data_IF_733581653543
#
_entry.id   IF_733581653543
#
_cell.length_a   1.000
_cell.length_b   1.000
_cell.length_c   1.000
_cell.angle_alpha   90.00
_cell.angle_beta   90.00
_cell.angle_gamma   90.00
#
_symmetry.space_group_name_H-M   'P 1'
#
loop_
_entity.id
_entity.type
_entity.pdbx_description
1 polymer ?
#
# COMPACT_ATOMS: atom_id res chain seq x y z
N UNK A 1 -7.89 -11.10 -30.12
CA UNK A 1 -7.33 -10.03 -28.54
C UNK A 1 -6.57 -11.53 -27.68
N UNK A 2 -5.05 -11.41 -28.01
CA UNK A 2 -4.32 -12.32 -27.30
C UNK A 2 -4.63 -10.94 -25.49
N UNK A 3 -4.06 -11.74 -24.39
CA UNK A 3 -4.04 -11.57 -23.18
C UNK A 3 -3.32 -12.57 -22.65
N UNK A 4 -1.71 -11.57 -21.89
CA UNK A 4 -0.85 -12.39 -21.43
C UNK A 4 -0.48 -11.49 -19.82
N UNK A 5 -0.18 -12.47 -18.89
CA UNK A 5 -0.23 -11.60 -17.24
C UNK A 5 1.26 -11.69 -17.67
N UNK A 6 1.18 -10.30 -17.29
CA UNK A 6 2.94 -10.08 -16.93
C UNK A 6 3.82 -9.65 -15.95
N UNK A 7 2.68 -9.16 -14.67
CA UNK A 7 3.03 -8.96 -13.24
C UNK A 7 1.85 -8.56 -12.76
N UNK A 8 1.77 -8.83 -11.25
CA UNK A 8 0.77 -8.80 -10.24
C UNK A 8 1.78 -8.06 -8.91
N UNK A 9 1.38 -7.77 -7.51
CA UNK A 9 1.03 -7.20 -6.50
C UNK A 9 1.84 -8.59 -5.98
N UNK A 10 3.28 -8.80 -5.67
CA UNK A 10 4.15 -10.03 -5.03
C UNK A 10 4.58 -9.41 -3.63
N UNK A 11 4.18 -10.75 -2.78
CA UNK A 11 4.68 -10.52 -1.32
C UNK A 11 6.61 -10.06 -1.82
N UNK A 12 6.54 -8.95 -0.50
CA UNK A 12 7.96 -8.30 0.01
C UNK A 12 8.83 -9.54 0.03
N UNK A 13 9.70 -10.72 -0.67
CA UNK A 13 10.96 -11.90 0.12
C UNK A 13 11.56 -11.38 1.04
N UNK A 14 11.51 -10.44 1.73
CA UNK A 14 12.57 -10.18 3.04
C UNK A 14 11.20 -10.49 4.01
N UNK A 15 9.42 -10.80 3.59
CA UNK A 15 8.93 -11.00 4.81
C UNK A 15 8.39 -12.09 5.16
N UNK A 16 9.43 -13.10 4.39
CA UNK A 16 8.71 -14.78 4.31
C UNK A 16 8.96 -15.42 5.38
N UNK A 17 9.40 -14.85 6.71
CA UNK A 17 9.78 -15.32 8.45
C UNK A 17 9.03 -13.87 9.43
N UNK A 18 8.10 -14.91 9.95
CA UNK A 18 7.46 -14.27 10.79
C UNK A 18 8.61 -13.37 11.62
N UNK A 19 9.94 -13.83 12.28
CA UNK A 19 10.53 -13.30 12.86
C UNK A 19 11.49 -11.91 12.10
N UNK A 20 11.14 -11.79 11.00
CA UNK A 20 11.58 -10.80 10.54
C UNK A 20 10.18 -9.16 10.65
N UNK A 21 8.91 -9.82 10.70
CA UNK A 21 7.99 -8.58 11.07
C UNK A 21 7.80 -8.45 11.97
N UNK A 22 8.83 -8.78 13.31
CA UNK A 22 8.84 -8.72 14.78
C UNK A 22 10.51 -7.69 14.70
N UNK A 23 10.86 -6.51 14.63
CA UNK A 23 11.82 -6.03 14.79
C UNK A 23 11.43 -5.25 16.62
N UNK A 24 12.79 -5.33 16.82
CA UNK A 24 12.56 -4.17 18.40
C UNK A 24 11.70 -3.84 18.98
N UNK A 25 11.42 -4.45 19.78
CA UNK A 25 9.99 -3.56 20.85
C UNK A 25 9.04 -3.04 20.90
N UNK A 26 8.38 -3.08 19.36
CA UNK A 26 7.62 -2.12 19.05
C UNK A 26 6.34 -3.47 18.86
N UNK A 27 5.35 -3.16 19.20
CA UNK A 27 3.82 -4.22 18.83
C UNK A 27 3.35 -4.08 17.63
N UNK A 28 3.60 -5.02 16.22
CA UNK A 28 2.82 -4.84 15.12
C UNK A 28 2.62 -5.64 15.24
N UNK A 29 1.55 -6.07 14.75
CA UNK A 29 0.52 -7.22 13.91
C UNK A 29 0.75 -7.30 12.74
N UNK A 30 1.97 -7.24 12.02
CA UNK A 30 2.13 -7.19 10.44
C UNK A 30 1.94 -8.85 10.79
N UNK A 31 2.95 -9.62 11.34
CA UNK A 31 2.70 -11.18 11.36
C UNK A 31 1.38 -11.69 10.66
N UNK A 32 0.25 -11.21 11.44
CA UNK A 32 -1.09 -11.54 10.58
C UNK A 32 -1.08 -11.80 9.52
N UNK A 33 -1.25 -10.63 8.65
CA UNK A 33 -1.06 -10.64 6.99
C UNK A 33 -1.10 -12.38 6.66
N UNK A 34 -0.33 -13.06 6.90
CA UNK A 34 -0.22 -14.63 6.61
C UNK A 34 -0.89 -15.70 6.85
N UNK A 35 -2.25 -15.00 8.04
CA UNK A 35 -3.05 -15.65 8.40
C UNK A 35 -4.41 -15.88 6.93
N UNK A 36 -4.33 -14.63 6.69
CA UNK A 36 -5.53 -14.45 5.51
C UNK A 36 -5.33 -15.82 4.69
N UNK A 37 -6.76 -16.12 4.27
CA UNK A 37 -6.91 -17.21 2.90
C UNK A 37 -6.64 -16.82 1.74
N UNK A 38 -6.46 -17.93 0.90
CA UNK A 38 -5.88 -17.37 -0.40
C UNK A 38 -4.21 -16.72 -0.49
N UNK A 39 -3.97 -16.67 -1.61
CA UNK A 39 -2.92 -15.89 -1.92
C UNK A 39 -2.52 -14.62 -1.38
N UNK A 40 -1.38 -14.42 -1.39
CA UNK A 40 -0.65 -13.04 -1.21
C UNK A 40 -1.48 -11.63 -1.21
N UNK A 41 -1.89 -11.67 -3.05
CA UNK A 41 -2.80 -10.47 -3.43
C UNK A 41 -3.96 -10.29 -2.07
N UNK A 42 -4.71 -11.43 -1.77
CA UNK A 42 -6.05 -11.63 -1.13
C UNK A 42 -5.69 -11.33 0.29
N UNK A 43 -4.44 -12.13 0.65
CA UNK A 43 -3.98 -11.45 2.07
C UNK A 43 -3.91 -10.22 2.86
N UNK A 44 -3.00 -9.45 1.72
CA UNK A 44 -2.67 -8.21 1.27
C UNK A 44 -3.93 -7.20 1.25
N UNK A 45 -4.94 -7.52 0.80
CA UNK A 45 -6.47 -6.91 0.83
C UNK A 45 -7.30 -7.17 2.51
N UNK A 46 -7.26 -8.23 2.24
CA UNK A 46 -7.85 -8.49 4.04
C UNK A 46 -6.57 -7.80 5.17
N UNK A 47 -5.79 -7.60 5.36
CA UNK A 47 -4.87 -7.10 6.04
C UNK A 47 -5.47 -5.77 5.87
N UNK A 48 -5.20 -4.76 4.67
CA UNK A 48 -5.86 -3.55 4.42
C UNK A 48 -6.72 -2.86 5.07
N UNK A 49 -7.84 -3.96 4.86
CA UNK A 49 -9.06 -3.83 5.21
C UNK A 49 -9.50 -4.22 6.89
N UNK A 50 -8.48 -4.88 7.42
CA UNK A 50 -8.38 -4.77 8.77
C UNK A 50 -7.41 -3.97 9.93
N UNK A 51 -6.91 -3.60 9.22
CA UNK A 51 -5.86 -2.54 9.41
C UNK A 51 -6.91 -1.31 9.74
N UNK A 52 -7.81 -0.84 8.99
CA UNK A 52 -8.67 0.57 9.04
C UNK A 52 -9.73 0.23 10.35
N UNK A 53 -10.06 -1.14 10.89
CA UNK A 53 -10.99 -1.53 11.70
C UNK A 53 -10.02 -2.07 13.30
N UNK A 54 -8.66 -2.05 13.57
CA UNK A 54 -7.64 -2.53 14.06
C UNK A 54 -8.31 -3.81 14.57
N UNK A 55 -8.83 -4.56 12.97
CA UNK A 55 -9.10 -5.99 13.93
C UNK A 55 -7.94 -7.08 12.71
N UNK A 56 -6.85 -7.08 12.82
CA UNK A 56 -5.67 -7.65 12.32
C UNK A 56 -5.81 -8.75 12.64
N UNK A 57 -6.33 -9.50 14.10
CA UNK A 57 -6.12 -10.43 15.07
C UNK A 57 -7.30 -11.29 14.51
N UNK A 58 -7.92 -10.69 13.44
CA UNK A 58 -9.10 -11.64 12.97
C UNK A 58 -8.66 -11.89 11.81
N UNK A 59 -7.51 -11.68 10.75
CA UNK A 59 -7.73 -12.54 9.31
C UNK A 59 -7.43 -14.06 9.28
N UNK A 60 -8.09 -14.43 8.62
CA UNK A 60 -8.47 -15.71 7.87
C UNK A 60 -9.41 -15.84 8.69
N UNK A 61 -10.52 -15.41 9.79
CA UNK A 61 -11.18 -15.88 10.41
C UNK A 61 -12.67 -15.76 9.95
N UNK A 62 -12.87 -15.10 8.33
CA UNK A 62 -14.28 -14.14 7.35
C UNK A 62 -13.53 -15.01 6.63
N UNK A 63 -13.56 -15.99 5.70
CA UNK A 63 -13.05 -16.47 3.96
C UNK A 63 -13.94 -15.66 3.64
N UNK A 64 -15.12 -15.60 3.69
CA UNK A 64 -15.88 -14.71 2.60
C UNK A 64 -15.52 -12.67 2.57
N UNK A 65 -14.58 -12.22 3.31
CA UNK A 65 -14.54 -11.24 3.71
C UNK A 65 -14.28 -10.63 3.14
N UNK A 66 -13.44 -10.15 1.40
CA UNK A 66 -13.17 -10.10 0.37
C UNK A 66 -14.62 -9.67 -0.48
N UNK A 67 -15.23 -11.00 -0.50
CA UNK A 67 -16.37 -10.64 -1.63
C UNK A 67 -17.27 -10.20 -0.99
N UNK A 68 -17.51 -10.20 0.31
CA UNK A 68 -18.35 -9.38 1.28
C UNK A 68 -17.91 -7.96 0.88
N UNK A 69 -17.02 -6.93 1.18
CA UNK A 69 -16.70 -6.02 0.90
C UNK A 69 -17.22 -5.34 -0.38
N UNK A 70 -16.88 -6.05 -1.17
CA UNK A 70 -16.92 -6.11 -2.56
C UNK A 70 -18.42 -5.91 -3.21
N UNK A 71 -19.36 -6.82 -3.09
CA UNK A 71 -20.87 -6.73 -2.80
C UNK A 71 -21.04 -5.50 -1.57
N UNK A 72 -20.60 -5.00 -0.93
CA UNK A 72 -20.77 -3.84 -0.31
C UNK A 72 -20.71 -2.64 -1.00
N UNK A 73 -20.05 -2.55 -1.97
CA UNK A 73 -18.92 -1.53 -2.87
C UNK A 73 -18.06 -0.75 -1.79
N UNK A 74 -17.58 -1.54 -0.94
CA UNK A 74 -16.30 -1.16 -0.31
C UNK A 74 -15.28 -1.53 -1.17
N UNK A 75 -14.93 -1.12 -2.16
CA UNK A 75 -13.51 -1.34 -3.11
C UNK A 75 -12.16 -1.03 -2.90
N UNK A 76 -12.22 -0.06 -2.00
CA UNK A 76 -10.88 1.01 -1.66
C UNK A 76 -9.88 -0.11 -1.16
N UNK A 77 -10.61 -1.08 -0.44
CA UNK A 77 -9.41 -2.36 -0.25
C UNK A 77 -8.92 -2.85 -0.89
N UNK A 78 -9.21 -3.13 -2.20
CA UNK A 78 -9.11 -3.75 -3.16
C UNK A 78 -8.06 -3.10 -4.40
N UNK A 79 -7.90 -2.10 -4.25
CA UNK A 79 -6.92 -0.97 -4.91
C UNK A 79 -5.39 -1.54 -4.48
N UNK A 80 -5.26 -2.06 -3.13
CA UNK A 80 -3.45 -2.37 -3.27
C UNK A 80 -3.09 -3.49 -3.66
N UNK A 81 -3.70 -3.87 -4.68
CA UNK A 81 -3.43 -5.43 -6.22
C UNK A 81 -3.83 -4.86 -6.73
N UNK A 82 -1.63 -4.88 -7.62
CA UNK A 82 -2.13 -4.33 -8.91
C UNK A 82 -1.83 -5.35 -9.60
N UNK A 83 -2.29 -5.39 -11.17
CA UNK A 83 -2.45 -6.41 -12.18
C UNK A 83 -1.63 -5.89 -13.23
N UNK A 84 -0.32 -6.31 -14.08
CA UNK A 84 -0.17 -5.79 -15.52
C UNK A 84 0.15 -6.77 -16.39
N UNK A 85 -0.81 -6.68 -17.74
CA UNK A 85 -1.12 -7.84 -18.45
C UNK A 85 -0.35 -6.73 -19.83
N UNK A 86 0.57 -7.78 -20.38
CA UNK A 86 0.36 -7.58 -22.34
C UNK A 86 -0.88 -8.02 -22.84
N UNK A 87 -1.49 -7.18 -24.04
CA UNK A 87 -2.28 -7.40 -24.85
C UNK A 87 -1.69 -7.24 -25.95
N UNK A 88 -2.07 -8.23 -27.26
CA UNK A 88 -1.65 -8.61 -28.16
C UNK A 88 -2.68 -8.21 -29.53
N UNK A 89 -2.67 -8.14 -31.02
CA UNK A 89 -3.81 -8.17 -31.68
C UNK A 89 -4.89 -7.47 -30.95
N UNK A 90 -5.35 -6.14 -30.68
CA UNK A 90 -6.21 -5.66 -29.75
C UNK A 90 -6.30 -4.14 -30.51
N UNK A 91 -6.19 -4.33 -31.50
CA UNK A 91 -6.28 -2.66 -32.39
C UNK A 91 -6.31 -1.43 -31.60
N UNK A 92 -7.21 -0.21 -31.07
CA UNK A 92 -6.85 0.78 -30.05
C UNK A 92 -7.96 0.36 -29.08
N UNK A 93 -8.29 -0.74 -28.84
CA UNK A 93 -8.79 -1.33 -27.50
C UNK A 93 -8.22 -0.77 -26.20
N UNK A 94 -7.22 -1.27 -25.79
CA UNK A 94 -6.44 -0.07 -24.30
C UNK A 94 -6.66 1.02 -24.06
N UNK A 95 -6.15 1.63 -25.02
CA UNK A 95 -6.50 3.28 -25.38
C UNK A 95 -7.93 3.33 -24.74
N UNK A 96 -8.87 2.85 -25.66
CA UNK A 96 -10.19 2.97 -24.85
C UNK A 96 -10.43 2.45 -23.72
N UNK A 97 -9.97 1.48 -23.28
CA UNK A 97 -9.72 1.11 -21.72
C UNK A 97 -9.40 2.03 -20.96
N UNK A 98 -8.34 2.52 -21.20
CA UNK A 98 -7.85 4.24 -20.56
C UNK A 98 -9.06 5.61 -20.47
N UNK A 99 -9.45 5.54 -21.83
CA UNK A 99 -11.06 6.71 -22.03
C UNK A 99 -11.75 6.01 -20.69
N UNK A 100 -12.06 4.62 -20.53
CA UNK A 100 -12.87 4.32 -19.89
C UNK A 100 -13.32 4.45 -18.44
N UNK A 101 -11.57 3.82 -18.03
CA UNK A 101 -10.90 4.30 -16.56
C UNK A 101 -9.66 5.06 -16.69
N UNK A 102 -10.01 5.93 -16.23
CA UNK A 102 -8.52 7.15 -16.29
C UNK A 102 -7.26 6.65 -15.06
N UNK A 103 -7.56 5.70 -14.33
CA UNK A 103 -6.78 5.14 -13.33
C UNK A 103 -5.91 3.76 -14.00
N UNK A 104 -6.50 3.41 -15.08
CA UNK A 104 -5.59 2.23 -16.00
C UNK A 104 -4.29 2.84 -16.53
N UNK A 105 -3.32 2.26 -16.65
CA UNK A 105 -2.28 2.48 -17.12
C UNK A 105 -1.92 1.91 -18.81
N UNK A 106 -1.34 2.50 -19.61
CA UNK A 106 -1.65 1.92 -21.10
C UNK A 106 -0.30 2.66 -21.71
N UNK A 107 0.46 1.38 -22.43
CA UNK A 107 1.90 1.84 -22.99
C UNK A 107 1.41 1.23 -24.48
N UNK A 108 1.48 1.84 -25.51
CA UNK A 108 1.99 1.36 -26.97
C UNK A 108 3.53 0.33 -26.72
N UNK A 109 3.90 -0.62 -27.09
CA UNK A 109 5.28 -0.81 -27.77
C UNK A 109 5.04 -1.00 -29.09
N UNK A 110 4.52 -0.78 -29.84
CA UNK A 110 4.08 -0.93 -31.24
C UNK A 110 4.20 -2.05 -32.08
N UNK A 111 3.70 -2.58 -33.03
CA UNK A 111 3.23 -3.84 -33.82
C UNK A 111 1.88 -4.03 -33.05
N UNK A 112 1.27 -3.37 -32.57
CA UNK A 112 0.10 -3.84 -32.24
C UNK A 112 0.18 -4.40 -30.27
N UNK A 113 1.27 -4.73 -30.29
CA UNK A 113 0.74 -4.52 -28.67
C UNK A 113 1.42 -3.63 -27.73
N UNK A 114 0.80 -4.08 -26.70
CA UNK A 114 0.47 -3.16 -25.46
C UNK A 114 0.67 -3.56 -24.26
N UNK A 115 1.22 -2.76 -22.88
CA UNK A 115 0.61 -3.21 -22.15
C UNK A 115 -0.31 -2.46 -21.53
N UNK A 116 -1.08 -3.15 -20.45
CA UNK A 116 -2.06 -2.33 -19.68
C UNK A 116 -1.80 -2.77 -17.99
N UNK A 117 -1.76 -1.92 -16.94
CA UNK A 117 -2.23 -1.83 -15.23
C UNK A 117 -2.79 -1.35 -15.14
N UNK A 118 -3.55 -1.66 -14.12
CA UNK A 118 -4.54 -1.54 -12.92
C UNK A 118 -4.94 -1.96 -11.97
N UNK A 119 -4.89 -1.37 -10.73
CA UNK A 119 -5.61 -2.02 -9.76
C UNK A 119 -6.70 -3.04 -9.92
N UNK A 120 -6.99 -3.86 -8.88
CA UNK A 120 -8.19 -4.52 -9.02
C UNK A 120 -9.78 -4.03 -8.87
N UNK A 121 -9.57 -3.20 -8.57
CA UNK A 121 -10.72 -2.18 -8.77
C UNK A 121 -10.90 -1.35 -9.60
N UNK A 122 -10.00 -1.34 -10.63
CA UNK A 122 -9.98 -1.16 -12.18
C UNK A 122 -10.55 -1.55 -13.30
N UNK A 123 -9.92 -3.06 -12.63
CA UNK A 123 -10.71 -4.46 -13.38
C UNK A 123 -11.26 -4.72 -13.19
N UNK A 124 -11.98 -4.96 -12.21
CA UNK A 124 -13.18 -5.41 -11.61
C UNK A 124 -14.41 -4.49 -12.50
N UNK A 125 -13.88 -2.63 -12.72
CA UNK A 125 -14.99 -1.93 -13.18
C UNK A 125 -14.90 -2.37 -14.67
N UNK A 126 -13.88 -2.50 -15.38
CA UNK A 126 -14.00 -3.12 -16.74
C UNK A 126 -14.44 -4.41 -17.08
N UNK A 127 -14.72 -5.41 -16.19
CA UNK A 127 -15.55 -6.82 -16.08
C UNK A 127 -16.62 -6.96 -15.94
N UNK A 128 -17.24 -5.10 -15.32
CA UNK A 128 -19.01 -5.38 -15.06
C UNK A 128 -19.35 -4.81 -16.15
N UNK A 129 -18.53 -3.92 -17.05
CA UNK A 129 -19.10 -3.40 -18.29
C UNK A 129 -18.83 -4.00 -19.59
N UNK A 130 -18.38 -4.98 -19.16
CA UNK A 130 -18.16 -6.25 -20.53
C UNK A 130 -17.08 -5.75 -21.00
N UNK A 131 -15.91 -4.75 -20.35
CA UNK A 131 -14.67 -4.51 -21.03
C UNK A 131 -13.06 -5.48 -20.83
N UNK A 132 -12.49 -5.76 -21.56
CA UNK A 132 -11.61 -6.50 -21.68
C UNK A 132 -11.58 -7.90 -20.55
N UNK A 133 -12.88 -8.57 -20.98
CA UNK A 133 -12.85 -10.08 -19.99
C UNK A 133 -12.11 -11.12 -20.22
N UNK A 134 -11.57 -10.96 -21.71
CA UNK A 134 -10.50 -11.78 -21.80
C UNK A 134 -9.43 -11.93 -21.25
N UNK A 135 -9.09 -10.93 -20.05
CA UNK A 135 -8.09 -10.88 -18.80
C UNK A 135 -8.92 -11.58 -17.41
N UNK A 136 -10.20 -11.36 -18.12
CA UNK A 136 -10.83 -12.07 -16.33
C UNK A 136 -10.24 -13.43 -15.88
N UNK A 137 -9.94 -14.55 -16.43
CA UNK A 137 -9.66 -15.77 -16.03
C UNK A 137 -8.20 -16.12 -15.39
N UNK A 138 -7.76 -14.82 -15.72
CA UNK A 138 -6.24 -14.71 -15.29
C UNK A 138 -5.83 -13.95 -13.85
N UNK A 139 -7.12 -12.63 -13.98
CA UNK A 139 -7.22 -12.04 -12.90
C UNK A 139 -8.00 -12.48 -11.34
N UNK A 140 -9.06 -13.45 -12.00
CA UNK A 140 -9.61 -14.61 -11.22
C UNK A 140 -8.04 -15.52 -10.94
N UNK A 141 -7.66 -15.77 -11.45
CA UNK A 141 -6.23 -16.81 -10.70
C UNK A 141 -5.34 -16.15 -9.65
N UNK A 142 -5.14 -14.76 -10.05
CA UNK A 142 -4.43 -13.79 -8.96
C UNK A 142 -5.36 -13.42 -7.65
N UNK A 143 -6.63 -13.13 -7.95
CA UNK A 143 -7.53 -12.90 -6.51
C UNK A 143 -8.81 -13.32 -6.83
N UNK A 144 -8.97 -14.73 -6.41
CA UNK A 144 -10.75 -15.12 -6.88
C UNK A 144 -11.85 -14.67 -6.49
N UNK A 145 -11.61 -14.29 -4.79
CA UNK A 145 -12.54 -13.32 -3.86
C UNK A 145 -13.11 -11.91 -4.42
N UNK A 146 -11.92 -11.83 -5.16
CA UNK A 146 -12.69 -10.14 -5.73
C UNK A 146 -13.35 -10.32 -6.69
N UNK A 147 -13.52 -11.30 -7.59
CA UNK A 147 -14.02 -11.95 -8.75
C UNK A 147 -14.92 -12.41 -9.00
N UNK A 148 -15.56 -12.87 -7.95
CA UNK A 148 -16.30 -14.22 -7.23
C UNK A 148 -17.79 -14.08 -7.83
N UNK A 149 -18.12 -12.67 -8.12
CA UNK A 149 -19.63 -12.82 -8.62
C UNK A 149 -19.82 -12.53 -10.22
N UNK A 150 -18.41 -12.88 -10.66
CA UNK A 150 -18.35 -12.68 -12.25
C UNK A 150 -18.33 -13.83 -12.54
N UNK A 151 -19.24 -14.23 -13.51
CA UNK A 151 -18.99 -15.55 -14.46
C UNK A 151 -17.97 -15.63 -15.63
N UNK A 152 -17.82 -16.64 -15.93
CA UNK A 152 -16.59 -17.48 -17.04
C UNK A 152 -17.53 -18.33 -17.96
N UNK A 153 -17.89 -17.65 -18.65
CA UNK A 153 -18.87 -18.11 -19.69
C UNK A 153 -17.73 -18.96 -19.95
N UNK A 154 -18.04 -20.76 -20.42
CA UNK A 154 -16.90 -21.75 -20.94
C UNK A 154 -16.61 -21.43 -22.08
N UNK A 155 -15.25 -20.92 -22.24
CA UNK A 155 -14.85 -20.92 -23.41
C UNK A 155 -13.93 -22.63 -23.30
N UNK A 156 -14.47 -23.26 -24.63
CA UNK A 156 -14.54 -24.79 -24.95
C UNK A 156 -12.76 -25.13 -25.06
N UNK A 157 -12.03 -24.99 -24.36
CA UNK A 157 -10.97 -25.72 -24.79
C UNK A 157 -9.88 -26.01 -23.26
N UNK A 158 -9.47 -27.09 -22.88
CA UNK A 158 -8.85 -27.60 -22.02
C UNK A 158 -7.29 -26.88 -22.10
N UNK A 159 -7.47 -25.53 -22.00
CA UNK A 159 -6.17 -24.83 -21.73
C UNK A 159 -5.74 -25.17 -19.63
N UNK A 160 -5.19 -25.91 -19.30
CA UNK A 160 -4.95 -25.58 -18.27
C UNK A 160 -4.38 -24.52 -17.70
N UNK A 161 -4.92 -23.78 -16.63
CA UNK A 161 -4.43 -22.82 -15.98
C UNK A 161 -2.97 -23.47 -15.21
N UNK A 162 -2.13 -23.51 -16.38
CA UNK A 162 -0.60 -23.87 -15.41
C UNK A 162 -0.15 -22.93 -15.18
N UNK A 163 0.30 -22.55 -14.08
CA UNK A 163 1.61 -21.74 -13.36
C UNK A 163 1.62 -20.46 -14.06
N UNK A 164 0.76 -19.67 -13.92
CA UNK A 164 1.01 -18.42 -14.08
C UNK A 164 1.28 -17.50 -12.73
N UNK A 165 2.53 -18.07 -12.58
CA UNK A 165 3.41 -17.02 -11.74
C UNK A 165 4.36 -16.47 -13.01
N UNK A 166 3.65 -15.01 -13.17
CA UNK A 166 4.93 -14.29 -14.03
C UNK A 166 6.68 -14.12 -12.89
N UNK A 167 7.67 -14.37 -14.23
CA UNK A 167 9.04 -14.54 -13.60
C UNK A 167 9.49 -12.86 -12.97
N UNK A 168 9.81 -13.24 -11.58
CA UNK A 168 10.34 -12.15 -10.91
C UNK A 168 11.85 -11.93 -10.94
N UNK A 169 12.14 -10.78 -10.73
CA UNK A 169 13.65 -10.34 -10.65
C UNK A 169 14.13 -11.33 -9.50
N UNK A 170 15.45 -11.26 -9.74
CA UNK A 170 16.24 -12.57 -8.43
C UNK A 170 16.86 -11.41 -7.48
N UNK A 171 16.62 -11.78 -6.45
CA UNK A 171 17.23 -10.79 -5.50
C UNK A 171 18.91 -11.56 -4.57
N UNK A 172 19.19 -10.73 -4.69
CA UNK A 172 20.47 -11.44 -3.64
C UNK A 172 20.28 -11.33 -2.69
N UNK A 173 20.96 -11.91 -1.57
CA UNK A 173 20.85 -11.71 -0.49
C UNK A 173 21.38 -10.49 0.36
N UNK A 174 22.05 -9.55 -0.24
CA UNK A 174 22.14 -8.32 0.29
C UNK A 174 21.20 -7.02 -0.23
N UNK A 175 20.49 -7.58 -1.18
CA UNK A 175 19.20 -6.93 -1.77
C UNK A 175 18.47 -7.53 -0.65
N UNK A 176 17.70 -8.85 -0.26
CA UNK A 176 16.46 -8.92 0.54
C UNK A 176 16.83 -8.59 1.96
N UNK A 177 18.33 -8.66 2.58
CA UNK A 177 18.58 -7.76 3.64
C UNK A 177 18.37 -5.99 3.58
N UNK A 178 17.89 -5.15 2.32
CA UNK A 178 17.59 -4.00 2.17
C UNK A 178 16.55 -4.06 2.06
N UNK A 179 15.53 -5.14 1.47
CA UNK A 179 14.07 -5.09 1.69
C UNK A 179 13.63 -5.54 3.17
N UNK A 180 14.01 -5.91 3.75
CA UNK A 180 13.66 -5.38 5.27
C UNK A 180 13.25 -4.48 5.61
N UNK A 181 12.02 -4.53 6.94
CA UNK A 181 11.31 -3.34 7.69
C UNK A 181 12.85 -2.47 8.13
N UNK A 182 12.33 -0.75 8.06
CA UNK A 182 12.71 0.04 8.37
C UNK A 182 12.04 0.69 10.12
N UNK A 183 13.50 1.29 10.72
CA UNK A 183 12.72 1.72 12.03
C UNK A 183 13.72 3.12 12.23
N UNK A 184 12.86 4.32 12.81
CA UNK A 184 13.27 5.07 12.93
C UNK A 184 12.46 6.11 14.33
N UNK A 185 13.12 5.82 15.65
CA UNK A 185 12.12 6.16 16.30
C UNK A 185 11.08 5.23 16.72
N UNK A 186 9.77 5.64 16.66
CA UNK A 186 8.27 4.84 16.73
C UNK A 186 7.78 4.74 15.50
N UNK A 187 8.39 5.39 14.48
CA UNK A 187 8.20 5.03 13.10
C UNK A 187 9.07 3.84 12.53
N UNK A 188 7.94 3.09 11.87
CA UNK A 188 8.54 1.61 10.92
C UNK A 188 7.71 2.02 9.47
N UNK A 189 8.28 1.74 8.93
CA UNK A 189 8.27 1.67 7.60
C UNK A 189 8.43 0.47 6.82
N UNK A 190 7.54 -0.42 6.25
CA UNK A 190 7.60 -1.79 5.61
C UNK A 190 7.26 -2.03 4.39
N UNK A 191 7.99 -2.02 3.51
CA UNK A 191 7.42 -2.44 1.89
C UNK A 191 6.86 -4.28 2.07
N UNK A 192 5.46 -3.96 2.02
CA UNK A 192 4.84 -5.12 2.25
C UNK A 192 4.63 -5.88 0.96
N UNK A 193 4.37 -5.60 -0.43
CA UNK A 193 4.43 -5.84 -1.75
C UNK A 193 4.59 -5.57 -2.79
N UNK A 194 5.09 -5.30 -4.39
CA UNK A 194 5.43 -4.26 -5.54
C UNK A 194 4.70 -5.33 -6.46
N UNK A 195 4.47 -4.65 -7.89
CA UNK A 195 4.56 -5.20 -8.99
C UNK A 195 6.05 -4.68 -9.83
N UNK A 196 6.49 -5.40 -10.55
CA UNK A 196 7.28 -4.79 -11.43
C UNK A 196 7.47 -5.77 -12.60
N UNK A 197 6.79 -5.39 -13.56
CA UNK A 197 6.61 -6.24 -15.38
C UNK A 197 8.32 -6.21 -15.49
N UNK A 198 8.66 -7.18 -16.00
CA UNK A 198 10.05 -7.38 -16.44
C UNK A 198 9.71 -6.65 -17.98
N UNK A 199 10.71 -5.60 -18.05
CA UNK A 199 10.12 -5.06 -19.53
C UNK A 199 11.33 -4.72 -20.00
N UNK A 200 11.35 -4.52 -21.32
CA UNK A 200 12.75 -4.16 -22.28
C UNK A 200 13.11 -2.78 -22.21
N UNK A 201 12.24 -1.91 -21.97
CA UNK A 201 12.61 -0.61 -21.42
C UNK A 201 11.95 -0.40 -20.29
N UNK A 202 13.09 0.13 -19.62
CA UNK A 202 13.33 0.79 -18.16
C UNK A 202 12.23 1.58 -17.85
N UNK A 203 12.05 2.90 -18.91
CA UNK A 203 11.12 4.05 -19.04
C UNK A 203 9.79 3.24 -18.21
N UNK A 204 9.39 2.40 -19.25
CA UNK A 204 7.94 1.34 -19.06
C UNK A 204 7.80 1.23 -17.12
N UNK A 205 8.83 0.91 -16.91
CA UNK A 205 8.35 0.56 -15.14
C UNK A 205 8.41 1.65 -14.36
N UNK A 206 8.21 2.86 -14.65
CA UNK A 206 7.78 4.35 -14.08
C UNK A 206 6.03 3.85 -14.07
N UNK A 207 6.26 3.65 -15.12
CA UNK A 207 3.99 3.59 -15.32
C UNK A 207 3.61 2.44 -14.41
N UNK A 208 4.04 1.34 -15.24
CA UNK A 208 3.66 -0.09 -14.98
C UNK A 208 4.25 -0.53 -13.73
N UNK A 209 5.25 0.01 -12.85
CA UNK A 209 5.95 -1.03 -10.96
C UNK A 209 4.98 0.06 -10.47
N UNK A 210 4.54 -0.73 -9.14
CA UNK A 210 3.99 -0.05 -8.42
C UNK A 210 4.51 -0.96 -6.61
N UNK A 211 4.32 -0.02 -6.01
CA UNK A 211 4.63 -0.52 -4.18
C UNK A 211 3.41 -0.38 -3.48
N UNK A 212 3.47 -1.08 -2.87
CA UNK A 212 2.68 -1.35 -1.43
C UNK A 212 3.04 -1.03 -0.17
N UNK A 213 3.18 -0.19 0.79
CA UNK A 213 3.78 0.23 2.11
C UNK A 213 3.26 0.26 3.15
N UNK A 214 3.58 -0.26 3.90
CA UNK A 214 2.82 -0.02 5.50
C UNK A 214 3.42 0.84 6.47
N UNK A 215 3.11 1.61 7.09
CA UNK A 215 3.41 2.93 7.90
C UNK A 215 2.32 2.62 9.20
N UNK A 216 3.59 2.42 10.31
CA UNK A 216 3.29 2.72 11.76
C UNK A 216 3.96 3.43 12.48
N UNK A 217 3.65 3.64 13.53
CA UNK A 217 4.28 4.88 14.32
C UNK A 217 4.49 6.03 13.67
N UNK A 218 3.48 6.44 12.63
CA UNK A 218 3.29 7.70 12.39
C UNK A 218 2.65 9.00 12.99
N UNK A 219 2.26 10.59 12.61
CA UNK A 219 1.30 10.88 13.56
C UNK A 219 0.20 11.32 12.18
N UNK A 220 -1.01 11.92 12.96
CA UNK A 220 -2.15 11.93 11.96
C UNK A 220 -1.40 13.23 10.98
N UNK A 221 -0.86 14.22 11.77
CA UNK A 221 -0.01 14.88 10.93
C UNK A 221 0.48 14.65 9.68
N UNK A 222 1.41 13.89 9.81
CA UNK A 222 2.21 12.89 8.91
C UNK A 222 0.91 12.46 7.77
N UNK A 223 0.16 11.75 8.10
CA UNK A 223 -0.94 10.95 7.34
C UNK A 223 -2.06 11.94 6.54
N UNK A 224 -1.53 13.25 7.16
CA UNK A 224 -2.81 14.79 6.09
C UNK A 224 -2.14 14.93 5.41
N UNK A 225 0.01 15.01 5.25
CA UNK A 225 0.51 15.16 4.50
C UNK A 225 0.52 13.74 3.12
N UNK A 226 0.46 12.97 3.83
CA UNK A 226 0.67 12.06 2.62
C UNK A 226 -0.80 11.68 2.03
N UNK A 227 -1.60 11.66 2.43
CA UNK A 227 -3.06 11.40 1.60
C UNK A 227 -3.75 12.44 0.66
N UNK A 228 -2.75 13.67 0.25
CA UNK A 228 -2.58 14.96 -0.40
C UNK A 228 -2.09 14.34 -1.82
N UNK A 229 -1.48 13.05 -1.52
CA UNK A 229 -0.94 12.47 -3.02
C UNK A 229 -2.29 11.59 -3.31
N UNK A 230 -2.56 11.96 -4.38
CA UNK A 230 -3.85 11.53 -5.23
C UNK A 230 -3.73 10.65 -5.82
N UNK A 231 -3.00 10.20 -6.31
CA UNK A 231 -2.70 9.26 -7.16
C UNK A 231 -2.13 7.98 -6.25
N UNK A 232 -3.01 7.45 -5.40
CA UNK A 232 -2.75 6.58 -4.15
C UNK A 232 -3.81 6.05 -3.52
N UNK A 233 -3.60 4.74 -3.12
CA UNK A 233 -4.74 4.22 -2.62
C UNK A 233 -4.41 3.95 -1.39
N UNK A 234 -5.45 4.23 -0.23
CA UNK A 234 -5.18 4.19 1.51
C UNK A 234 -6.20 3.68 1.82
N UNK A 235 -5.42 2.65 2.90
CA UNK A 235 -6.42 1.69 4.05
C UNK A 235 -5.87 2.66 5.39
N UNK A 236 -6.27 3.50 5.81
CA UNK A 236 -6.03 3.81 7.15
C UNK A 236 -6.87 3.62 8.48
N UNK A 237 -5.72 3.55 9.83
CA UNK A 237 -6.70 2.96 11.24
C UNK A 237 -7.65 3.95 11.33
N UNK A 238 -9.33 3.65 11.67
CA UNK A 238 -10.09 4.73 11.84
C UNK A 238 -10.02 5.39 13.11
N UNK A 239 -9.82 6.16 13.30
CA UNK A 239 -10.40 6.64 15.21
C UNK A 239 -11.27 6.36 15.61
N UNK A 240 -12.45 6.65 14.38
CA UNK A 240 -14.13 6.12 14.89
C UNK A 240 -14.44 4.59 15.65
N UNK A 241 -13.33 3.28 15.50
CA UNK A 241 -13.55 2.37 15.89
C UNK A 241 -12.86 2.01 17.21
N UNK A 242 -11.23 2.53 17.25
CA UNK A 242 -10.25 2.47 18.40
C UNK A 242 -10.58 3.02 19.63
N UNK A 243 -10.52 2.24 20.57
CA UNK A 243 -11.08 3.22 22.20
C UNK A 243 -9.15 3.21 22.42
N UNK A 244 -9.47 4.84 22.91
CA UNK A 244 -8.50 5.40 23.58
C UNK A 244 -8.43 4.63 25.12
N UNK A 245 -9.36 4.62 25.73
CA UNK A 245 -9.48 4.19 26.76
C UNK A 245 -8.72 2.72 27.35
N UNK A 246 -8.36 2.15 26.58
CA UNK A 246 -7.47 0.82 26.71
C UNK A 246 -5.92 1.20 26.25
N UNK A 247 -5.62 2.21 26.55
CA UNK A 247 -4.19 2.88 26.22
C UNK A 247 -3.67 2.89 24.90
N UNK A 248 -4.71 2.60 24.06
CA UNK A 248 -4.34 2.33 22.21
C UNK A 248 -3.45 3.29 21.48
N UNK A 249 -3.68 4.66 22.32
CA UNK A 249 -3.09 5.78 21.43
C UNK A 249 -1.94 6.37 21.97
N UNK A 250 -0.66 6.70 21.45
CA UNK A 250 0.32 7.15 21.79
C UNK A 250 0.89 8.57 21.01
N UNK A 251 1.70 9.39 21.40
CA UNK A 251 1.72 10.55 20.36
C UNK A 251 3.26 10.35 20.25
N UNK A 252 3.08 10.98 18.75
CA UNK A 252 4.50 10.98 18.09
C UNK A 252 5.55 12.55 18.32
N UNK A 253 6.19 12.68 18.59
CA UNK A 253 6.68 13.62 19.45
C UNK A 253 7.77 14.33 18.64
N UNK A 254 7.88 15.56 18.32
CA UNK A 254 8.95 15.71 17.27
C UNK A 254 10.16 15.84 17.90
N UNK A 255 10.95 16.04 17.04
CA UNK A 255 12.57 15.85 17.75
C UNK A 255 12.81 17.21 18.19
N UNK A 256 12.64 18.63 18.17
CA UNK A 256 12.31 19.78 18.75
C UNK A 256 12.02 19.80 20.13
N UNK A 257 10.88 19.16 19.90
CA UNK A 257 10.36 18.72 21.93
C UNK A 257 10.88 18.00 22.29
N UNK A 258 11.39 16.92 21.74
CA UNK A 258 12.27 15.79 22.39
C UNK A 258 13.61 16.43 22.94
N UNK A 259 14.01 17.35 22.42
CA UNK A 259 15.12 17.72 23.06
C UNK A 259 14.96 18.97 24.15
N UNK A 260 13.86 19.46 24.48
CA UNK A 260 13.56 20.62 25.52
C UNK A 260 12.85 19.62 26.80
N UNK A 261 13.27 19.72 27.84
CA UNK A 261 12.34 18.74 28.79
C UNK A 261 11.32 19.67 29.07
N UNK A 262 11.33 20.86 29.32
CA UNK A 262 10.37 21.90 29.62
C UNK A 262 9.04 21.25 28.79
N UNK A 263 9.59 21.70 27.32
CA UNK A 263 8.37 21.44 26.21
C UNK A 263 7.59 20.08 26.20
N UNK A 264 8.88 18.85 26.43
CA UNK A 264 8.16 17.63 27.19
C UNK A 264 7.00 17.29 27.95
N UNK A 265 7.67 17.93 29.19
CA UNK A 265 6.48 18.38 30.07
C UNK A 265 5.08 18.95 29.76
N UNK A 266 5.26 20.06 29.02
CA UNK A 266 3.97 20.52 28.48
C UNK A 266 3.49 19.54 27.72
N UNK A 267 3.77 18.65 26.82
CA UNK A 267 3.36 17.98 25.82
C UNK A 267 2.53 16.20 26.58
N UNK A 268 3.19 16.40 27.94
CA UNK A 268 2.78 15.33 28.18
C UNK A 268 1.61 15.89 28.99
N UNK A 269 1.54 16.62 30.00
CA UNK A 269 0.22 17.13 30.44
C UNK A 269 -0.73 17.02 30.13
N UNK A 270 -0.73 17.93 28.28
CA UNK A 270 -1.44 18.16 27.16
C UNK A 270 -2.05 16.94 27.16
N UNK A 271 -1.36 15.66 26.32
CA UNK A 271 -1.74 14.33 26.26
C UNK A 271 -2.86 13.60 27.75
N UNK A 272 -2.04 13.86 29.37
CA UNK A 272 -2.71 13.33 29.85
C UNK A 272 -4.11 14.23 30.39
N UNK A 273 -4.54 15.28 29.61
CA UNK A 273 -5.47 16.34 30.01
C UNK A 273 -6.54 15.44 28.29
N UNK A 274 -6.01 15.50 27.34
CA UNK A 274 -7.07 15.10 26.29
C UNK A 274 -7.37 13.66 26.49
N UNK A 275 -6.77 12.48 27.19
CA UNK A 275 -6.92 11.49 27.55
C UNK A 275 -8.14 11.44 28.58
N UNK A 276 -8.23 12.34 29.43
CA UNK A 276 -9.41 12.23 30.14
C UNK A 276 -10.08 13.10 30.26
N UNK A 277 -10.60 13.74 29.24
CA UNK A 277 -11.02 15.05 28.26
C UNK A 277 -12.14 13.66 27.66
N UNK A 278 -11.39 12.98 26.83
CA UNK A 278 -12.07 11.86 26.19
C UNK A 278 -12.51 10.56 26.37
N UNK A 279 -12.02 10.20 28.03
CA UNK A 279 -12.80 9.42 28.72
C UNK A 279 -14.33 10.02 29.17
N UNK A 280 -14.28 11.46 29.97
CA UNK A 280 -15.45 12.07 30.55
C UNK A 280 -16.48 11.98 29.16
N UNK A 281 -15.72 12.47 27.70
CA UNK A 281 -16.87 12.30 27.07
C UNK A 281 -17.46 11.28 26.74
N UNK A 282 -16.71 10.17 26.73
CA UNK A 282 -16.94 8.40 26.58
C UNK A 282 -18.15 7.96 28.04
N UNK A 283 -17.78 8.51 29.04
CA UNK A 283 -18.73 8.53 29.52
C UNK A 283 -20.37 9.17 30.04
N UNK A 284 -19.92 10.36 29.47
CA UNK A 284 -21.44 11.12 28.60
C UNK A 284 -22.16 10.24 28.12
N UNK A 285 -21.49 9.36 27.48
CA UNK A 285 -22.41 8.74 26.26
C UNK A 285 -22.09 8.94 24.79
N UNK A 286 -21.19 9.98 24.51
CA UNK A 286 -20.31 10.81 23.77
C UNK A 286 -19.63 9.65 22.36
N UNK A 287 -20.20 9.24 20.94
CA UNK A 287 -19.53 8.26 20.28
C UNK A 287 -18.53 8.28 20.20
N UNK A 288 -17.77 7.68 20.15
CA UNK A 288 -16.20 7.73 19.55
C UNK A 288 -15.76 8.29 18.07
N UNK A 289 -16.92 8.56 17.72
CA UNK A 289 -16.67 9.09 16.02
C UNK A 289 -16.32 10.71 16.25
N UNK A 290 -17.44 11.12 17.46
CA UNK A 290 -17.26 12.42 18.04
C UNK A 290 -16.15 13.16 19.17
N UNK A 291 -16.19 11.94 19.95
CA UNK A 291 -15.19 12.25 21.16
C UNK A 291 -13.79 12.34 20.41
N UNK A 292 -13.71 11.16 19.66
CA UNK A 292 -12.22 11.96 18.91
C UNK A 292 -11.91 13.35 18.17
N UNK A 293 -12.69 14.32 18.26
CA UNK A 293 -12.05 15.67 18.32
C UNK A 293 -11.37 16.03 19.06
N UNK A 294 -11.35 15.71 20.14
CA UNK A 294 -10.03 15.82 21.08
C UNK A 294 -8.27 15.68 20.62
N UNK A 295 -8.60 14.69 19.79
CA UNK A 295 -7.24 14.10 19.75
C UNK A 295 -6.27 15.00 18.98
N UNK A 296 -5.43 14.96 19.24
CA UNK A 296 -4.26 16.10 18.88
C UNK A 296 -3.68 15.26 17.22
N UNK A 297 -3.28 16.17 16.77
CA UNK A 297 -2.31 15.47 15.45
C UNK A 297 -1.12 15.04 15.55
N UNK A 298 -0.85 14.80 16.72
CA UNK A 298 0.47 13.81 17.34
C UNK A 298 -0.02 12.60 17.53
N UNK A 299 -1.29 12.46 17.38
CA UNK A 299 -1.50 11.21 17.38
C UNK A 299 -1.27 9.94 16.53
N UNK A 300 -0.67 8.95 17.11
CA UNK A 300 0.19 8.11 16.01
C UNK A 300 -0.88 7.11 14.99
N UNK A 301 -0.81 6.47 14.27
CA UNK A 301 -1.68 6.19 13.45
C UNK A 301 -0.90 5.14 12.46
N UNK A 302 -1.78 4.26 12.10
CA UNK A 302 -0.85 3.64 10.69
C UNK A 302 -2.12 3.42 9.66
N UNK A 303 -1.14 3.29 8.45
CA UNK A 303 -1.60 3.31 7.23
C UNK A 303 -0.93 2.58 5.77
N UNK A 304 -1.89 1.44 5.44
CA UNK A 304 -1.49 0.93 3.99
C UNK A 304 -1.50 1.60 2.97
N UNK A 305 -0.36 2.11 2.22
CA UNK A 305 -0.42 3.13 1.02
C UNK A 305 0.05 2.22 -0.34
N UNK A 306 -0.45 2.37 -1.25
CA UNK A 306 -0.22 1.73 -2.71
C UNK A 306 0.11 2.72 -3.65
N UNK A 307 1.05 3.27 -4.38
CA UNK A 307 1.37 4.07 -5.88
C UNK A 307 1.85 3.46 -6.51
N UNK A 308 2.12 3.45 -7.82
CA UNK A 308 2.68 3.45 -9.39
C UNK A 308 3.70 3.79 -8.97
N UNK A 309 5.42 3.69 -9.52
CA UNK A 309 6.55 4.10 -9.72
C UNK A 309 6.24 5.57 -9.96
N UNK A 310 5.53 6.01 -10.88
CA UNK A 310 5.49 7.00 -11.06
C UNK A 310 4.70 8.42 -9.61
N UNK A 311 3.66 8.12 -9.14
CA UNK A 311 3.51 9.06 -7.90
C UNK A 311 4.43 8.98 -6.73
N UNK A 312 5.34 7.18 -6.72
CA UNK A 312 5.91 7.32 -5.58
C UNK A 312 6.72 8.36 -6.32
N UNK A 313 7.79 8.50 -6.79
CA UNK A 313 8.53 9.40 -7.76
C UNK A 313 8.53 11.00 -7.53
N UNK A 314 6.68 10.97 -7.71
CA UNK A 314 6.66 12.38 -7.57
C UNK A 314 6.47 12.95 -6.18
N UNK A 315 5.79 11.95 -5.16
CA UNK A 315 5.90 11.76 -3.62
C UNK A 315 7.22 12.19 -3.44
N UNK A 316 8.46 10.99 -3.75
CA UNK A 316 9.68 11.43 -3.20
C UNK A 316 10.11 13.00 -3.28
N UNK A 317 10.10 12.81 -4.71
CA UNK A 317 10.53 14.49 -4.81
C UNK A 317 10.47 16.06 -3.85
N UNK A 318 8.96 15.79 -3.30
CA UNK A 318 8.11 16.69 -2.89
C UNK A 318 8.99 16.18 -1.26
N UNK A 319 8.79 15.64 -0.88
CA UNK A 319 8.66 14.64 0.58
C UNK A 319 10.27 14.23 1.09
N UNK A 320 11.06 13.74 0.40
CA UNK A 320 11.92 12.99 0.66
C UNK A 320 13.39 13.59 0.13
N UNK A 321 13.21 14.48 -0.58
CA UNK A 321 14.63 14.93 -1.50
C UNK A 321 14.97 16.31 -1.04
N UNK A 322 13.72 17.16 -0.68
CA UNK A 322 13.08 18.36 -0.41
C UNK A 322 13.45 18.78 1.16
N UNK A 323 14.71 19.65 1.64
CA UNK A 323 15.21 20.14 2.77
C UNK A 323 13.91 20.69 3.38
N UNK A 324 12.82 21.42 2.63
CA UNK A 324 11.71 22.14 3.40
C UNK A 324 10.55 21.64 3.50
N UNK A 325 10.31 19.98 2.99
CA UNK A 325 9.57 19.33 4.35
C UNK A 325 9.58 19.30 5.32
N UNK A 326 8.15 18.64 6.21
CA UNK A 326 8.47 18.34 7.55
C UNK A 326 9.44 17.34 7.91
N UNK A 327 9.58 17.30 8.91
CA UNK A 327 10.75 16.64 9.23
C UNK A 327 10.34 15.11 9.33
N UNK A 328 9.10 15.12 9.61
CA UNK A 328 8.39 13.49 9.54
C UNK A 328 8.21 12.85 8.33
N UNK A 329 7.43 13.15 7.91
CA UNK A 329 6.88 13.07 6.22
C UNK A 329 8.44 12.81 4.79
N UNK A 330 9.26 13.95 6.05
CA UNK A 330 10.87 13.72 5.04
C UNK A 330 11.28 12.27 5.73
N UNK A 331 11.60 11.94 6.52
CA UNK A 331 11.97 10.69 7.28
C UNK A 331 11.22 9.52 6.65
N UNK A 332 10.21 9.71 6.34
CA UNK A 332 9.43 8.65 6.13
C UNK A 332 9.40 8.42 3.94
N UNK A 333 9.74 9.56 3.63
CA UNK A 333 10.05 9.21 2.22
C UNK A 333 11.80 8.52 2.31
N UNK A 334 12.04 9.26 2.78
CA UNK A 334 13.28 8.58 3.00
C UNK A 334 13.19 6.95 3.40
N UNK A 335 12.95 6.37 4.12
CA UNK A 335 13.11 4.81 4.05
C UNK A 335 12.30 4.13 3.34
N UNK A 336 11.42 5.04 2.47
CA UNK A 336 10.70 4.92 1.16
C UNK A 336 11.61 4.81 0.05
N UNK A 337 12.12 5.56 0.07
CA UNK A 337 13.71 5.72 -1.60
C UNK A 337 14.66 4.53 -1.13
N UNK A 338 14.84 4.50 -0.54
CA UNK A 338 15.77 3.35 -0.26
C UNK A 338 15.15 2.44 -0.46
N UNK A 339 13.96 1.94 0.22
CA UNK A 339 13.29 0.27 -0.33
C UNK A 339 12.78 0.30 -1.73
N UNK A 340 12.59 1.14 -2.05
CA UNK A 340 12.18 1.40 -3.85
C UNK A 340 13.87 1.56 -4.48
N UNK A 341 14.33 1.91 -4.38
CA UNK A 341 16.01 1.67 -4.73
C UNK A 341 16.21 0.72 -5.05
N UNK A 342 15.98 -0.19 -4.04
CA UNK A 342 16.57 -1.44 -4.28
C UNK A 342 16.17 -2.25 -4.72
N UNK A 343 14.75 -2.11 -5.21
CA UNK A 343 13.67 -3.01 -5.99
C UNK A 343 13.65 -2.47 -7.75
N UNK A 344 14.18 -1.18 -7.48
CA UNK A 344 13.83 -0.83 -8.93
C UNK A 344 14.84 0.56 -9.04
N UNK A 345 16.26 0.61 -9.02
CA UNK A 345 17.50 1.26 -8.74
C UNK A 345 17.45 2.28 -10.31
N UNK A 346 17.08 1.68 -11.43
CA UNK A 346 16.95 2.35 -12.50
C UNK A 346 15.84 3.82 -12.89
N UNK A 347 14.71 3.58 -12.28
CA UNK A 347 13.60 4.30 -12.01
C UNK A 347 13.77 5.17 -10.74
N UNK A 348 14.46 5.06 -10.11
CA UNK A 348 14.73 5.96 -8.85
C UNK A 348 16.41 6.21 -8.68
N UNK A 349 16.94 6.17 -9.32
CA UNK A 349 18.53 6.48 -9.64
C UNK A 349 18.43 8.03 -8.88
N UNK A 350 17.78 9.01 -9.48
CA UNK A 350 17.65 10.24 -9.49
C UNK A 350 17.78 10.98 -8.32
N UNK A 351 16.86 10.41 -8.07
CA UNK A 351 16.16 10.60 -6.37
C UNK A 351 17.53 10.25 -5.08
N UNK A 352 17.47 8.86 -5.39
CA UNK A 352 18.83 8.46 -4.82
C UNK A 352 20.33 9.09 -4.75
N UNK A 353 20.51 9.94 -6.31
CA UNK A 353 21.42 10.84 -6.44
C UNK A 353 21.44 12.20 -5.28
N UNK A 354 20.74 12.35 -5.67
CA UNK A 354 20.25 13.84 -4.88
C UNK A 354 19.87 13.86 -3.38
N UNK A 355 19.13 12.39 -2.95
CA UNK A 355 19.50 12.19 -1.61
C UNK A 355 20.88 11.91 -0.87
N UNK A 356 22.09 11.51 -1.24
CA UNK A 356 23.07 11.65 -0.46
C UNK A 356 23.53 12.48 -0.59
N UNK A 357 23.34 13.10 -1.48
CA UNK A 357 24.01 14.67 -1.85
C UNK A 357 23.70 15.27 -0.60
N UNK A 358 22.79 15.65 -0.67
CA UNK A 358 22.17 16.57 0.40
C UNK A 358 21.78 16.33 1.82
N UNK A 359 21.76 14.89 2.36
CA UNK A 359 21.61 14.66 3.42
C UNK A 359 22.67 12.85 3.72
N UNK A 360 23.30 12.24 3.08
CA UNK A 360 23.66 10.88 3.69
C UNK A 360 26.02 11.87 3.57
N UNK A 361 26.05 12.80 2.35
CA UNK A 361 27.59 13.34 2.24
C UNK A 361 27.79 14.63 2.84
N UNK A 362 26.58 15.48 3.48
CA UNK A 362 26.86 16.76 3.70
C UNK A 362 26.69 16.70 5.38
#
# INVERSE_FOLDING_TARGET
MQVELLAYTQQNPALASEVQANSRGLPSDLATIWRGCGGFPEQLIEYAGRVCYRSTHRMGTAPEFIAARVREGHEDIIEHVVVTVRVRDAGDQPMRWRLANRHCEVSELGNGEWIVSGNARVWLDFFRRGIALEALPLLKAVAPAVYSELELEQAGGDGGLDACSPAQGSFSSADLARLGPRECGPMRVTLLGFTQPLLSDPELALHHGSATFFFEGISRACTHQLVRHRLASFSQESQRYTDLSKGGWKAIVPPAVAKNEAAVAELQEFWAMAEEKYARLRALGIRKEDARFLLPNAAETRIVTTMNFAAWSHFLWLRAVDKAAQWEIRQLGQQVLELLYAIAPAVFQEHWHVYREKFQNG
#
